data_IF_523913786289
#
_entry.id   IF_523913786289
#
_cell.length_a   1.000
_cell.length_b   1.000
_cell.length_c   1.000
_cell.angle_alpha   90.00
_cell.angle_beta   90.00
_cell.angle_gamma   90.00
#
_symmetry.space_group_name_H-M   'P 1'
#
loop_
_entity.id
_entity.type
_entity.pdbx_description
1 polymer ?
#
# COMPACT_ATOMS: atom_id res chain seq x y z
N UNK A 1 -26.65 -20.41 -0.99
CA UNK A 1 -26.17 -19.42 -1.04
C UNK A 1 -25.08 -19.31 -1.68
N UNK A 2 -24.58 -20.67 -2.32
CA UNK A 2 -23.11 -20.96 -2.76
C UNK A 2 -23.00 -20.55 -4.50
N UNK A 3 -24.82 -20.71 -5.20
CA UNK A 3 -24.51 -20.17 -6.26
C UNK A 3 -24.42 -18.57 -6.07
N UNK A 4 -25.18 -17.77 -5.83
CA UNK A 4 -25.14 -16.26 -5.49
C UNK A 4 -23.24 -16.17 -5.35
N UNK A 5 -22.87 -17.11 -4.86
CA UNK A 5 -21.41 -16.88 -4.46
C UNK A 5 -20.70 -16.73 -5.81
N UNK A 6 -20.51 -17.73 -6.11
CA UNK A 6 -19.95 -18.25 -7.48
C UNK A 6 -20.48 -17.31 -8.69
N UNK A 7 -21.72 -16.44 -8.36
CA UNK A 7 -21.96 -15.86 -9.48
C UNK A 7 -21.09 -14.43 -9.05
N UNK A 8 -21.28 -14.04 -7.72
CA UNK A 8 -20.61 -12.55 -7.59
C UNK A 8 -19.14 -12.49 -7.97
N UNK A 9 -18.05 -13.85 -7.77
CA UNK A 9 -17.20 -14.26 -8.14
C UNK A 9 -16.70 -14.29 -9.17
N UNK A 10 -17.70 -14.92 -10.17
CA UNK A 10 -17.61 -14.54 -11.62
C UNK A 10 -17.93 -13.16 -12.52
N UNK A 11 -18.71 -12.56 -11.57
CA UNK A 11 -18.76 -10.58 -12.00
C UNK A 11 -17.57 -9.97 -11.76
N UNK A 12 -17.45 -10.15 -10.42
CA UNK A 12 -16.02 -9.18 -9.93
C UNK A 12 -15.05 -9.72 -11.05
N UNK A 13 -14.69 -10.50 -11.19
CA UNK A 13 -13.61 -11.55 -11.89
C UNK A 13 -13.75 -10.44 -14.19
N UNK A 14 -14.94 -10.60 -13.82
CA UNK A 14 -15.32 -10.20 -15.20
C UNK A 14 -15.15 -8.40 -15.54
N UNK A 15 -15.84 -7.75 -14.31
CA UNK A 15 -15.77 -6.49 -14.03
C UNK A 15 -14.37 -5.56 -14.13
N UNK A 16 -13.33 -6.47 -13.18
CA UNK A 16 -11.59 -6.31 -13.26
C UNK A 16 -10.97 -6.39 -14.35
N UNK A 17 -11.55 -7.55 -15.53
CA UNK A 17 -10.95 -7.44 -17.08
C UNK A 17 -11.35 -6.19 -17.74
N UNK A 18 -12.15 -5.54 -17.32
CA UNK A 18 -12.91 -4.25 -17.93
C UNK A 18 -12.20 -3.18 -17.41
N UNK A 19 -11.72 -2.98 -16.42
CA UNK A 19 -11.38 -1.99 -15.42
C UNK A 19 -10.96 -1.24 -16.00
N UNK A 20 -11.17 -0.03 -16.16
CA UNK A 20 -10.35 0.95 -16.43
C UNK A 20 -10.47 2.49 -15.67
N UNK A 21 -9.10 2.80 -14.74
CA UNK A 21 -8.62 3.88 -13.92
C UNK A 21 -8.37 5.44 -14.99
N UNK A 22 -9.50 6.25 -14.70
CA UNK A 22 -9.23 7.64 -15.05
C UNK A 22 -9.08 8.86 -14.22
N UNK A 23 -7.74 9.65 -14.40
CA UNK A 23 -7.45 10.69 -13.39
C UNK A 23 -8.58 11.67 -13.17
N UNK A 24 -9.13 12.13 -11.84
CA UNK A 24 -10.24 13.07 -11.65
C UNK A 24 -9.12 13.99 -11.46
N UNK A 25 -9.35 15.44 -11.20
CA UNK A 25 -8.74 16.69 -10.56
C UNK A 25 -8.76 16.87 -8.73
N UNK A 26 -9.37 15.42 -8.30
CA UNK A 26 -9.60 15.56 -6.71
C UNK A 26 -7.94 14.97 -6.36
N UNK A 27 -7.43 15.63 -4.98
CA UNK A 27 -5.97 15.19 -5.12
C UNK A 27 -6.22 14.86 -2.91
N UNK A 28 -5.57 13.99 -2.67
CA UNK A 28 -5.43 14.45 -0.91
C UNK A 28 -4.76 15.56 -0.67
N UNK A 29 -4.83 15.90 0.33
CA UNK A 29 -4.13 17.05 0.97
C UNK A 29 -3.42 16.48 2.41
N UNK A 30 -2.09 17.05 2.67
CA UNK A 30 -1.22 16.64 3.60
C UNK A 30 -2.00 16.19 4.79
N UNK A 31 -3.14 17.25 5.02
CA UNK A 31 -4.06 17.04 5.98
C UNK A 31 -4.79 15.77 6.05
N UNK A 32 -4.45 14.52 5.17
CA UNK A 32 -4.44 13.11 5.46
C UNK A 32 -4.21 12.67 6.57
N UNK A 33 -2.73 13.00 6.85
CA UNK A 33 -2.16 12.33 8.01
C UNK A 33 -2.53 13.20 9.19
N UNK A 34 -3.15 14.19 9.23
CA UNK A 34 -4.07 15.25 10.26
C UNK A 34 -5.13 14.51 10.79
N UNK A 35 -6.00 14.50 9.49
CA UNK A 35 -7.23 14.57 10.02
C UNK A 35 -7.43 12.95 10.98
N UNK A 36 -7.10 12.08 10.94
CA UNK A 36 -7.13 11.03 11.70
C UNK A 36 -6.22 10.43 12.84
N UNK A 37 -5.76 11.32 13.62
CA UNK A 37 -4.65 11.18 14.65
C UNK A 37 -5.62 10.85 15.76
N UNK A 38 -5.87 8.98 15.96
CA UNK A 38 -6.64 8.83 17.55
C UNK A 38 -5.67 9.36 18.46
N UNK A 39 -6.32 8.84 19.44
CA UNK A 39 -5.40 9.44 20.79
C UNK A 39 -4.02 8.48 21.21
N UNK A 40 -3.24 8.80 20.20
CA UNK A 40 -1.92 7.92 20.48
C UNK A 40 -1.36 7.69 21.50
N UNK A 41 -1.21 6.53 21.88
CA UNK A 41 -0.71 6.18 23.06
C UNK A 41 1.11 5.81 22.86
N UNK A 42 1.52 7.47 23.06
CA UNK A 42 3.03 7.61 22.74
C UNK A 42 3.35 6.65 23.36
N UNK A 43 3.19 5.89 24.47
CA UNK A 43 4.04 4.55 25.14
C UNK A 43 4.78 3.77 24.07
N UNK A 44 4.18 3.74 22.41
CA UNK A 44 5.15 2.69 21.96
C UNK A 44 5.54 3.47 20.90
N UNK A 45 5.93 4.92 20.92
CA UNK A 45 6.17 5.80 19.42
C UNK A 45 7.66 5.46 19.77
N UNK A 46 8.02 5.27 18.23
CA UNK A 46 9.81 4.66 18.25
C UNK A 46 10.00 5.97 16.99
N UNK A 47 11.27 6.66 17.83
CA UNK A 47 11.79 7.98 17.01
C UNK A 47 12.34 7.40 15.76
N UNK A 48 11.97 7.99 14.46
CA UNK A 48 12.29 7.43 13.23
C UNK A 48 13.06 8.80 12.51
N UNK A 49 14.08 8.45 11.21
CA UNK A 49 14.88 9.70 10.66
C UNK A 49 14.14 10.02 9.63
N UNK A 50 13.72 8.70 8.83
CA UNK A 50 13.21 9.22 7.11
C UNK A 50 11.85 8.77 7.00
N UNK A 51 11.00 8.64 8.18
CA UNK A 51 9.49 8.63 8.77
C UNK A 51 8.85 10.15 8.20
N UNK A 52 7.90 10.65 7.64
CA UNK A 52 6.86 12.08 7.38
C UNK A 52 6.69 12.48 8.98
N UNK A 53 7.20 12.01 9.81
CA UNK A 53 7.07 12.25 11.22
C UNK A 53 7.88 11.69 11.91
N UNK A 54 8.60 12.53 12.90
CA UNK A 54 9.76 12.26 14.28
C UNK A 54 9.75 11.14 14.80
N UNK A 55 8.26 10.27 14.80
CA UNK A 55 7.86 9.32 15.71
C UNK A 55 6.58 8.50 14.42
N UNK A 56 6.69 7.41 14.85
CA UNK A 56 6.34 5.89 14.10
C UNK A 56 5.67 5.13 15.22
N UNK A 57 4.01 4.99 15.02
CA UNK A 57 3.37 4.20 15.90
C UNK A 57 3.19 2.92 15.16
N UNK A 58 3.74 1.70 15.62
CA UNK A 58 3.55 0.58 15.14
C UNK A 58 2.61 -0.49 15.53
N UNK A 59 1.57 -0.75 15.15
CA UNK A 59 0.32 -1.83 15.64
C UNK A 59 1.00 -3.40 15.94
N UNK A 60 2.13 -3.66 15.24
CA UNK A 60 2.85 -5.08 15.10
C UNK A 60 4.32 -5.10 15.54
N UNK A 61 5.03 -5.96 16.22
CA UNK A 61 6.26 -6.67 15.82
C UNK A 61 6.61 -6.36 14.21
N UNK A 62 6.57 -6.99 13.46
CA UNK A 62 6.85 -7.14 12.14
C UNK A 62 6.67 -5.67 11.28
N UNK A 63 5.32 -4.63 11.46
CA UNK A 63 5.49 -3.35 11.12
C UNK A 63 6.91 -2.46 11.58
N UNK A 64 7.51 -2.86 13.17
CA UNK A 64 8.32 -2.27 14.03
C UNK A 64 9.80 -2.41 13.38
N UNK A 65 9.70 -3.68 12.85
CA UNK A 65 10.81 -4.28 12.41
C UNK A 65 11.05 -4.01 10.86
N UNK A 66 10.09 -3.99 9.79
CA UNK A 66 9.88 -3.33 8.80
C UNK A 66 10.21 -1.62 8.49
N UNK A 67 10.03 -0.78 9.77
CA UNK A 67 10.38 0.78 10.26
C UNK A 67 11.44 0.65 9.89
N UNK A 68 12.20 -0.15 11.28
CA UNK A 68 13.26 0.02 11.28
C UNK A 68 14.48 -0.29 10.06
N UNK A 69 14.02 -1.20 9.18
CA UNK A 69 14.87 -1.92 8.11
C UNK A 69 14.73 -0.20 6.92
N UNK A 70 13.31 -0.06 6.75
CA UNK A 70 13.16 1.50 6.38
C UNK A 70 13.87 2.73 6.53
N UNK A 71 14.23 2.93 8.01
CA UNK A 71 14.82 4.07 8.56
C UNK A 71 16.36 3.94 8.39
N UNK A 72 16.87 2.92 8.58
CA UNK A 72 18.11 2.67 8.53
C UNK A 72 18.82 2.04 7.07
N UNK A 73 18.21 2.03 5.81
CA UNK A 73 18.36 1.67 4.48
C UNK A 73 18.45 3.25 3.62
N UNK A 74 20.25 3.14 3.22
CA UNK A 74 20.37 4.41 2.94
C UNK A 74 19.58 4.72 1.40
N UNK A 75 19.30 3.86 0.44
CA UNK A 75 18.53 4.00 -0.62
C UNK A 75 17.36 4.73 -0.25
N UNK A 76 16.33 3.99 0.81
CA UNK A 76 15.26 4.87 1.25
C UNK A 76 15.32 6.24 1.51
N UNK A 77 14.62 7.18 0.77
CA UNK A 77 14.60 8.58 1.02
C UNK A 77 13.57 9.28 1.90
N UNK A 78 12.50 8.75 1.69
CA UNK A 78 11.29 8.93 3.13
C UNK A 78 10.43 7.85 2.47
N UNK A 79 8.99 7.57 3.67
CA UNK A 79 8.51 6.59 3.98
C UNK A 79 7.37 7.35 4.98
N UNK A 80 6.30 6.31 4.64
CA UNK A 80 5.18 6.74 5.52
C UNK A 80 4.29 5.39 6.00
N UNK A 81 3.41 5.13 7.23
CA UNK A 81 2.70 4.19 7.26
C UNK A 81 1.22 5.06 6.56
N UNK A 82 0.31 4.87 5.75
CA UNK A 82 -0.79 5.46 5.43
C UNK A 82 -1.95 5.29 6.43
N UNK A 83 -2.73 6.86 6.55
CA UNK A 83 -3.43 6.73 7.38
C UNK A 83 -4.77 5.36 6.89
N UNK A 84 -5.63 5.38 7.89
CA UNK A 84 -6.72 4.47 7.70
C UNK A 84 -7.74 5.13 6.67
N UNK A 85 -7.63 6.20 6.61
CA UNK A 85 -8.28 6.56 5.82
C UNK A 85 -7.97 6.97 4.13
N UNK A 86 -7.18 6.44 4.03
CA UNK A 86 -6.25 6.86 2.17
C UNK A 86 -6.54 5.45 1.48
N UNK A 87 -7.60 5.15 0.43
CA UNK A 87 -8.39 4.17 -0.35
C UNK A 87 -8.42 4.11 -1.44
N UNK A 88 -8.29 2.96 -2.27
CA UNK A 88 -8.44 2.86 -3.55
C UNK A 88 -9.75 2.14 -3.93
N UNK A 89 -10.61 2.30 -4.73
CA UNK A 89 -11.89 2.06 -5.18
C UNK A 89 -12.00 1.15 -5.86
N UNK A 90 -12.00 0.08 -5.28
CA UNK A 90 -12.32 -0.93 -6.37
C UNK A 90 -13.71 -2.10 -6.19
N UNK A 91 -13.78 -2.50 -7.22
CA UNK A 91 -15.29 -3.19 -7.53
C UNK A 91 -15.98 -4.09 -6.49
N UNK A 92 -14.94 -4.84 -5.56
CA UNK A 92 -14.75 -5.42 -4.77
C UNK A 92 -14.94 -4.78 -3.41
N UNK A 93 -15.24 -3.85 -2.96
CA UNK A 93 -14.84 -3.13 -1.69
C UNK A 93 -13.71 -2.17 -1.63
N UNK A 94 -13.63 -0.97 -0.74
CA UNK A 94 -12.01 -0.57 -0.89
C UNK A 94 -10.96 -1.07 -0.28
N UNK A 95 -9.78 -0.41 -0.69
CA UNK A 95 -8.11 -1.36 -0.37
C UNK A 95 -7.52 -0.48 -0.23
N UNK A 96 -6.90 -0.22 1.18
CA UNK A 96 -6.28 0.64 1.73
C UNK A 96 -4.76 0.17 1.69
N UNK A 97 -3.42 0.17 1.19
CA UNK A 97 -2.22 0.02 1.36
C UNK A 97 -1.35 0.62 2.62
N UNK A 98 -0.79 -0.09 3.17
CA UNK A 98 -0.11 0.02 4.36
C UNK A 98 0.92 0.99 4.64
N UNK A 99 1.12 1.11 3.49
CA UNK A 99 3.07 1.81 3.64
C UNK A 99 3.13 2.41 2.03
N UNK A 100 3.53 3.35 1.89
CA UNK A 100 4.06 3.93 1.01
C UNK A 100 6.20 4.37 1.02
N UNK A 101 6.62 4.34 0.18
CA UNK A 101 8.09 4.27 0.37
C UNK A 101 9.13 5.09 -1.19
N UNK A 102 9.51 5.65 -0.68
CA UNK A 102 9.82 6.31 -1.84
C UNK A 102 11.39 6.35 -1.76
N UNK A 103 12.00 5.74 -3.17
CA UNK A 103 13.39 5.74 -3.28
C UNK A 103 14.08 6.39 -4.56
N UNK A 104 15.07 6.71 -4.28
CA UNK A 104 15.69 7.55 -5.43
C UNK A 104 16.78 6.84 -6.37
N UNK A 105 16.35 6.67 -7.58
CA UNK A 105 17.79 6.05 -8.18
C UNK A 105 17.61 7.15 -9.92
N UNK A 106 19.43 7.58 -9.31
CA UNK A 106 19.32 8.78 -10.57
C UNK A 106 18.14 10.01 -10.24
N UNK A 107 18.19 10.51 -11.42
CA UNK A 107 16.58 11.74 -11.20
C UNK A 107 15.81 11.19 -11.48
N UNK A 108 15.23 9.44 -11.49
CA UNK A 108 13.95 9.16 -11.28
C UNK A 108 13.29 8.87 -9.73
N UNK A 109 12.24 9.09 -9.30
CA UNK A 109 11.70 8.67 -8.30
C UNK A 109 10.97 7.68 -8.35
N UNK A 110 11.10 6.96 -7.85
CA UNK A 110 10.12 5.31 -7.54
C UNK A 110 9.46 5.23 -6.08
N UNK A 111 8.28 5.75 -6.67
CA UNK A 111 6.92 5.53 -5.10
C UNK A 111 6.39 4.06 -5.31
N UNK A 112 6.75 3.34 -4.10
CA UNK A 112 6.14 1.67 -4.15
C UNK A 112 4.93 2.05 -2.81
N UNK A 113 3.90 1.51 -3.30
CA UNK A 113 2.90 1.32 -2.15
C UNK A 113 3.17 0.23 -1.85
N UNK A 114 2.82 -0.37 -0.77
CA UNK A 114 2.86 -1.89 -0.11
C UNK A 114 1.60 -1.90 0.54
N UNK A 115 1.12 -3.50 0.72
CA UNK A 115 0.14 -3.82 1.48
C UNK A 115 1.14 -4.68 2.49
N UNK A 116 1.07 -4.92 3.64
CA UNK A 116 1.44 -5.79 4.43
C UNK A 116 0.72 -6.88 4.49
N UNK A 117 1.40 -8.12 4.60
CA UNK A 117 0.40 -9.48 4.61
C UNK A 117 0.05 -9.73 6.28
N UNK A 118 -0.83 -9.59 6.80
CA UNK A 118 -1.65 -9.71 7.79
C UNK A 118 -1.70 -11.02 7.77
N UNK A 119 -1.13 -12.33 9.06
CA UNK A 119 -1.33 -13.49 9.10
C UNK A 119 -2.36 -14.16 8.30
N UNK A 120 -2.06 -15.36 7.39
CA UNK A 120 -3.02 -16.45 6.82
C UNK A 120 -4.25 -16.54 6.35
N UNK A 121 -4.59 -15.98 4.56
CA UNK A 121 -5.97 -16.23 4.68
C UNK A 121 -6.12 -17.53 4.69
N UNK A 122 -7.22 -17.93 6.28
CA UNK A 122 -7.49 -18.74 5.84
C UNK A 122 -8.48 -19.38 4.85
N UNK A 123 -9.50 -19.02 4.15
CA UNK A 123 -10.37 -18.79 2.79
C UNK A 123 -9.62 -18.92 1.62
N UNK A 124 -10.12 -19.80 0.51
CA UNK A 124 -9.72 -19.94 -0.60
C UNK A 124 -10.35 -18.13 -1.65
N UNK A 125 -11.58 -18.05 -0.58
CA UNK A 125 -12.10 -16.71 -0.91
C UNK A 125 -11.79 -15.87 -0.72
N UNK A 126 -11.02 -15.41 0.26
CA UNK A 126 -10.28 -14.57 0.51
C UNK A 126 -9.73 -14.31 -0.21
N UNK A 127 -8.91 -15.08 -0.47
CA UNK A 127 -7.32 -14.62 -1.08
C UNK A 127 -8.02 -14.53 -2.55
N UNK A 128 -9.05 -14.70 -3.28
CA UNK A 128 -9.25 -14.49 -4.92
C UNK A 128 -9.95 -12.85 -4.32
N UNK A 129 -10.59 -12.71 -3.91
CA UNK A 129 -10.98 -10.75 -3.25
C UNK A 129 -9.78 -10.26 -3.35
N UNK A 130 -9.08 -10.45 -2.27
CA UNK A 130 -7.76 -10.07 -2.13
C UNK A 130 -6.67 -9.87 -3.29
N UNK A 131 -6.81 -10.73 -4.37
CA UNK A 131 -6.46 -11.05 -5.25
C UNK A 131 -6.42 -9.89 -6.24
N UNK A 132 -7.80 -10.04 -6.51
CA UNK A 132 -8.43 -8.85 -6.89
C UNK A 132 -8.22 -7.43 -6.57
N UNK A 133 -8.48 -7.32 -5.50
CA UNK A 133 -7.86 -5.75 -4.69
C UNK A 133 -6.68 -5.41 -5.23
N UNK A 134 -5.39 -6.27 -5.08
CA UNK A 134 -3.60 -6.36 -5.69
C UNK A 134 -3.95 -5.70 -6.89
N UNK A 135 -5.36 -6.65 -7.67
CA UNK A 135 -5.12 -6.12 -9.20
C UNK A 135 -5.64 -4.85 -9.62
N UNK A 136 -6.71 -4.31 -8.84
CA UNK A 136 -6.66 -3.51 -8.96
C UNK A 136 -5.59 -1.87 -8.40
N UNK A 137 -5.44 -2.31 -7.68
CA UNK A 137 -4.48 -0.89 -6.93
C UNK A 137 -3.15 -0.79 -7.44
N UNK A 138 -2.51 -2.33 -8.38
CA UNK A 138 -1.52 -2.12 -9.73
C UNK A 138 -1.96 -1.49 -10.94
N UNK A 139 -3.38 -1.76 -11.56
CA UNK A 139 -3.62 -0.67 -12.46
C UNK A 139 -4.23 0.57 -11.93
N UNK A 140 -4.52 1.12 -10.65
CA UNK A 140 -4.40 2.35 -10.32
C UNK A 140 -3.26 2.94 -10.04
N UNK A 141 -1.75 2.38 -9.42
CA UNK A 141 -0.77 3.10 -9.40
C UNK A 141 -0.30 3.40 -11.04
N UNK A 142 -0.35 2.23 -11.89
CA UNK A 142 0.23 2.37 -12.85
C UNK A 142 -0.35 3.60 -13.74
N UNK A 143 -1.73 3.72 -13.59
CA UNK A 143 -2.32 4.85 -14.74
C UNK A 143 -1.83 6.24 -13.81
N UNK A 144 -1.54 6.24 -12.29
CA UNK A 144 -1.15 7.64 -12.12
C UNK A 144 0.21 7.65 -12.09
N UNK A 145 1.55 7.28 -12.54
CA UNK A 145 2.86 7.28 -13.04
C UNK A 145 2.65 7.95 -14.07
N UNK A 146 3.84 9.02 -13.97
CA UNK A 146 4.03 10.15 -15.16
C UNK A 146 5.79 10.09 -15.59
N UNK A 147 6.36 11.04 -16.62
CA UNK A 147 7.47 10.38 -17.24
C UNK A 147 8.47 10.65 -15.65
N UNK A 148 8.14 11.74 -14.78
CA UNK A 148 9.04 11.45 -13.75
C UNK A 148 9.26 11.02 -12.34
N UNK A 149 7.89 10.04 -12.17
CA UNK A 149 7.33 9.64 -10.96
C UNK A 149 6.84 8.09 -11.86
N UNK A 150 7.76 7.48 -11.55
CA UNK A 150 6.73 5.95 -11.72
C UNK A 150 6.39 5.27 -10.05
N UNK A 151 5.27 5.09 -9.74
CA UNK A 151 4.35 4.70 -8.97
C UNK A 151 4.40 3.01 -9.24
N UNK A 152 4.96 2.16 -8.32
CA UNK A 152 4.29 0.55 -8.50
C UNK A 152 3.66 0.54 -6.84
N UNK A 153 2.71 -0.70 -7.65
CA UNK A 153 2.35 -1.59 -6.34
C UNK A 153 2.58 -2.80 -6.33
N UNK A 154 2.93 -3.38 -4.65
CA UNK A 154 3.64 -4.76 -4.59
C UNK A 154 2.64 -4.98 -3.19
N UNK A 155 2.16 -6.11 -3.04
CA UNK A 155 1.83 -6.90 -2.15
C UNK A 155 3.65 -7.73 -1.50
N UNK A 156 3.60 -7.23 -0.28
CA UNK A 156 4.70 -7.60 0.52
C UNK A 156 4.73 -8.18 1.31
N UNK A 157 5.80 -8.92 2.14
CA UNK A 157 6.01 -9.27 3.26
C UNK A 157 6.96 -9.25 4.20
N UNK A 158 8.09 -8.06 3.89
CA UNK A 158 9.53 -8.17 4.20
C UNK A 158 9.79 -7.17 3.67
N UNK A 159 10.47 -5.84 4.42
CA UNK A 159 11.65 -5.62 3.44
C UNK A 159 12.59 -5.89 2.42
N UNK A 160 13.06 -7.34 2.68
CA UNK A 160 14.04 -7.93 1.44
C UNK A 160 13.50 -8.13 0.41
N UNK A 161 11.67 -8.31 0.44
CA UNK A 161 10.79 -8.74 -0.54
C UNK A 161 10.95 -7.16 -1.61
N UNK A 162 10.31 -6.06 -0.92
CA UNK A 162 10.83 -4.96 -1.51
C UNK A 162 11.98 -4.39 -2.13
N UNK A 163 13.08 -4.68 -1.17
CA UNK A 163 14.35 -4.23 -1.91
C UNK A 163 14.13 -5.18 -3.10
N UNK A 164 14.47 -6.66 -3.05
CA UNK A 164 14.52 -6.92 -5.04
C UNK A 164 13.33 -6.79 -5.98
N UNK A 165 12.16 -6.19 -5.37
CA UNK A 165 11.35 -5.47 -6.36
C UNK A 165 11.80 -4.20 -6.81
N UNK A 166 12.36 -3.34 -5.91
CA UNK A 166 13.00 -2.42 -6.33
C UNK A 166 13.73 -2.21 -6.63
N UNK A 167 15.00 -3.23 -7.13
CA UNK A 167 16.09 -3.18 -7.89
C UNK A 167 15.62 -4.15 -9.26
N UNK A 168 14.85 -4.66 -9.25
CA UNK A 168 14.46 -5.84 -10.37
C UNK A 168 14.91 -6.93 -10.49
N UNK A 169 14.84 -7.72 -9.02
CA UNK A 169 15.87 -8.57 -9.06
C UNK A 169 15.04 -10.03 -8.27
#
# INVERSE_FOLDING_TARGET
MEASRIINEQKAAMVVQKLAYTTTDDRFDTDIFTMNQPNYNFKNAKEVKKHIYHYLIADSKTEENFAKQLDASDVVVVYVKLPKGFFIPTPVGDYNPDWAVAFKEGSVQYIYFVAETKGSMSSLQMRKIEEIKIECAERFFDKLSSDNVQLKYSKIDSFDTLWKIANGR
#
